data_IF_907219912890
#
_entry.id   IF_907219912890
#
_cell.length_a   1.000
_cell.length_b   1.000
_cell.length_c   1.000
_cell.angle_alpha   90.00
_cell.angle_beta   90.00
_cell.angle_gamma   90.00
#
_symmetry.space_group_name_H-M   'P 1'
#
loop_
_entity.id
_entity.type
_entity.pdbx_description
1 polymer ?
#
# COMPACT_ATOMS: atom_id res chain seq x y z
N UNK A 1 18.10 -24.40 -0.25
CA UNK A 1 16.75 -24.63 0.61
C UNK A 1 16.27 -23.62 1.68
N UNK A 2 17.37 -23.71 2.89
CA UNK A 2 16.84 -22.76 3.89
C UNK A 2 16.87 -21.20 3.50
N UNK A 3 17.50 -20.91 2.61
CA UNK A 3 17.66 -19.11 2.52
C UNK A 3 16.18 -19.29 1.78
N UNK A 4 16.36 -20.10 0.48
CA UNK A 4 15.07 -20.00 -0.36
C UNK A 4 13.62 -19.84 0.77
N UNK A 5 13.65 -20.58 1.49
CA UNK A 5 12.52 -20.37 2.71
C UNK A 5 12.31 -19.14 3.29
N UNK A 6 13.28 -18.90 3.49
CA UNK A 6 13.32 -17.71 4.44
C UNK A 6 13.11 -15.99 3.56
N UNK A 7 13.63 -16.59 2.20
CA UNK A 7 12.89 -14.95 0.95
C UNK A 7 11.66 -15.28 0.98
N UNK A 8 11.15 -16.68 0.46
CA UNK A 8 9.65 -16.41 0.40
C UNK A 8 8.89 -16.05 1.36
N UNK A 9 9.26 -15.94 2.56
CA UNK A 9 7.97 -15.51 4.03
C UNK A 9 8.74 -13.93 3.41
N UNK A 10 9.81 -13.68 3.64
CA UNK A 10 10.28 -12.17 3.28
C UNK A 10 9.08 -11.36 2.60
N UNK A 11 9.22 -12.28 0.88
CA UNK A 11 8.42 -11.44 -0.19
C UNK A 11 7.31 -11.89 0.27
N UNK A 12 6.29 -12.79 1.18
CA UNK A 12 5.30 -13.21 1.52
C UNK A 12 4.71 -12.03 2.37
N UNK A 13 5.83 -11.48 3.61
CA UNK A 13 5.62 -10.57 4.59
C UNK A 13 5.56 -9.07 3.61
N UNK A 14 6.44 -8.62 2.67
CA UNK A 14 6.40 -7.50 1.65
C UNK A 14 5.27 -7.58 1.20
N UNK A 15 4.21 -8.72 0.17
CA UNK A 15 3.85 -8.53 -0.38
C UNK A 15 2.37 -7.92 0.33
N UNK A 16 2.01 -8.63 0.81
CA UNK A 16 1.01 -8.67 1.91
C UNK A 16 0.76 -7.37 2.93
N UNK A 17 2.08 -7.04 3.26
CA UNK A 17 2.13 -5.06 3.90
C UNK A 17 1.84 -4.85 2.62
N UNK A 18 2.10 -4.86 1.49
CA UNK A 18 1.79 -4.00 0.45
C UNK A 18 0.45 -4.18 0.26
N UNK A 19 -0.13 -5.44 0.10
CA UNK A 19 -1.66 -4.92 -0.63
C UNK A 19 -2.30 -3.99 0.59
N UNK A 20 -2.08 -4.36 2.05
CA UNK A 20 -2.65 -4.04 3.05
C UNK A 20 -2.52 -2.67 2.64
N UNK A 21 -1.78 -1.88 2.87
CA UNK A 21 -0.86 -0.50 2.16
C UNK A 21 -1.96 0.27 1.26
N UNK A 22 -2.08 -0.70 0.10
CA UNK A 22 -2.74 -0.03 -0.86
C UNK A 22 -4.05 -0.16 -1.32
N UNK A 23 -5.20 -0.95 0.15
CA UNK A 23 -5.98 -1.44 -0.06
C UNK A 23 -6.63 -0.18 0.93
N UNK A 24 -5.88 0.29 1.90
CA UNK A 24 -6.01 1.59 3.06
C UNK A 24 -6.01 2.67 1.68
N UNK A 25 -4.94 3.24 0.96
CA UNK A 25 -4.95 4.33 0.31
C UNK A 25 -5.95 4.32 -0.49
N UNK A 26 -6.47 3.61 -1.40
CA UNK A 26 -6.87 3.36 -2.17
C UNK A 26 -8.85 4.04 -1.65
N UNK A 27 -9.03 3.20 -0.64
CA UNK A 27 -10.32 3.86 0.22
C UNK A 27 -10.11 4.82 0.88
N UNK A 28 -9.44 5.49 0.98
CA UNK A 28 -9.31 6.60 1.83
C UNK A 28 -8.86 7.55 0.78
N UNK A 29 -8.58 7.58 -0.31
CA UNK A 29 -8.62 8.53 -1.23
C UNK A 29 -10.23 8.99 -2.04
N UNK A 30 -11.30 8.08 -1.75
CA UNK A 30 -12.06 7.56 -2.17
C UNK A 30 -13.25 8.30 -0.90
N UNK A 31 -12.72 8.30 0.02
CA UNK A 31 -14.17 8.62 1.10
C UNK A 31 -12.85 9.87 1.93
N UNK A 32 -12.36 10.76 1.48
CA UNK A 32 -12.67 12.46 2.38
C UNK A 32 -11.10 12.39 3.29
N UNK A 33 -10.86 10.99 3.63
CA UNK A 33 -9.53 10.90 3.99
C UNK A 33 -8.48 11.81 3.47
N UNK A 34 -8.15 11.41 2.09
CA UNK A 34 -6.97 12.09 1.51
C UNK A 34 -7.57 12.84 0.54
N UNK A 35 -7.32 14.08 0.08
CA UNK A 35 -8.08 14.27 -1.72
C UNK A 35 -8.09 13.45 -2.24
N UNK A 36 -9.66 13.66 -2.93
CA UNK A 36 -9.80 12.74 -4.08
C UNK A 36 -8.94 12.45 -4.73
N UNK A 37 -8.76 10.64 -5.34
CA UNK A 37 -8.14 10.58 -6.37
C UNK A 37 -6.34 10.67 -6.19
N UNK A 38 -6.10 10.82 -4.95
CA UNK A 38 -4.82 11.79 -4.73
C UNK A 38 -3.45 10.46 -5.49
N UNK A 39 -3.73 9.39 -5.32
CA UNK A 39 -2.99 8.50 -4.88
C UNK A 39 -2.94 7.93 -6.33
N UNK A 40 -4.33 7.55 -6.86
CA UNK A 40 -3.86 7.28 -8.41
C UNK A 40 -3.76 7.76 -9.02
N UNK A 41 -3.91 9.02 -9.34
CA UNK A 41 -3.40 9.78 -10.16
C UNK A 41 -1.58 10.37 -9.74
N UNK A 42 -1.02 10.43 -8.67
CA UNK A 42 0.33 9.91 -8.67
C UNK A 42 0.90 8.69 -9.22
N UNK A 43 0.24 8.14 -9.40
CA UNK A 43 0.97 6.84 -10.21
C UNK A 43 0.76 6.82 -11.18
N UNK A 44 -0.47 7.79 -12.22
CA UNK A 44 -0.59 7.74 -13.64
C UNK A 44 0.10 8.69 -13.91
N UNK A 45 0.63 9.96 -13.21
CA UNK A 45 1.02 10.88 -13.82
C UNK A 45 2.89 10.73 -13.64
N UNK A 46 3.27 10.24 -12.08
CA UNK A 46 4.50 10.44 -11.84
C UNK A 46 5.15 8.20 -12.41
N UNK A 47 4.94 7.89 -13.01
CA UNK A 47 5.19 6.44 -13.02
C UNK A 47 5.18 6.26 -14.96
N UNK A 48 6.74 5.36 -15.03
CA UNK A 48 6.15 5.09 -16.74
C UNK A 48 5.18 4.01 -16.75
N UNK A 49 5.05 4.11 -17.97
CA UNK A 49 3.79 3.39 -18.41
C UNK A 49 4.30 1.66 -18.20
N UNK A 50 5.72 1.35 -18.03
CA UNK A 50 6.02 -0.59 -18.04
C UNK A 50 6.01 -0.46 -16.22
N UNK A 51 5.83 0.53 -15.68
CA UNK A 51 6.10 0.10 -14.19
C UNK A 51 7.64 -0.03 -13.66
N UNK A 52 8.26 0.20 -14.97
CA UNK A 52 9.46 0.20 -14.14
C UNK A 52 10.39 1.07 -13.10
N UNK A 53 9.51 1.87 -12.76
CA UNK A 53 9.84 2.82 -11.84
C UNK A 53 8.76 3.15 -10.87
N UNK A 54 7.77 2.01 -10.77
CA UNK A 54 6.55 1.89 -9.76
C UNK A 54 7.12 2.31 -8.13
N UNK A 55 7.56 0.77 -8.45
CA UNK A 55 7.98 0.57 -6.94
C UNK A 55 8.84 1.75 -6.41
N UNK A 56 9.52 2.62 -6.65
CA UNK A 56 10.31 4.17 -6.48
C UNK A 56 9.43 4.70 -5.83
N UNK A 57 8.32 5.19 -6.47
CA UNK A 57 7.31 5.74 -6.40
C UNK A 57 6.24 5.85 -5.44
N UNK A 58 6.33 4.11 -5.28
CA UNK A 58 4.96 3.55 -3.92
C UNK A 58 6.11 4.19 -2.67
N UNK A 59 6.77 3.67 -2.57
CA UNK A 59 8.18 3.56 -1.47
C UNK A 59 8.40 5.28 -1.18
N UNK A 60 8.24 6.02 -1.64
CA UNK A 60 8.28 7.90 -1.59
C UNK A 60 6.94 8.38 -1.01
N UNK A 61 5.89 7.59 -1.33
CA UNK A 61 4.96 7.85 -1.12
C UNK A 61 4.36 7.15 0.62
N UNK A 62 4.65 6.10 0.40
CA UNK A 62 4.94 5.15 1.91
C UNK A 62 5.71 5.88 2.85
N UNK A 63 6.91 6.06 2.38
CA UNK A 63 8.05 7.17 3.51
C UNK A 63 6.86 8.32 3.50
N UNK A 64 6.56 9.34 2.45
CA UNK A 64 6.12 10.61 3.16
C UNK A 64 4.66 10.21 4.01
N UNK A 65 4.12 9.71 3.85
CA UNK A 65 2.82 8.71 5.14
C UNK A 65 3.28 8.87 6.57
N UNK A 66 4.46 8.01 6.42
CA UNK A 66 4.96 8.09 8.07
C UNK A 66 5.46 8.89 8.66
N UNK A 67 5.64 10.64 7.91
CA UNK A 67 6.45 11.10 8.24
C UNK A 67 5.38 12.80 8.41
N UNK A 68 5.44 13.18 9.57
CA UNK A 68 4.64 14.65 10.17
C UNK A 68 5.01 15.58 9.82
N UNK A 69 6.28 16.13 9.53
CA UNK A 69 6.85 17.05 9.10
C UNK A 69 7.55 16.81 7.70
N UNK A 70 6.64 17.33 6.76
CA UNK A 70 6.76 17.31 4.97
C UNK A 70 7.23 18.80 4.13
N UNK A 71 7.97 19.51 5.40
CA UNK A 71 8.32 20.68 4.65
C UNK A 71 9.38 20.35 3.57
N UNK A 72 10.45 19.35 3.84
CA UNK A 72 11.28 19.30 3.13
C UNK A 72 10.72 18.32 1.70
N UNK A 73 9.95 17.98 1.72
CA UNK A 73 9.17 16.91 0.84
C UNK A 73 8.69 17.80 -0.07
N UNK A 74 8.82 17.08 -1.62
CA UNK A 74 8.37 17.80 -2.89
C UNK A 74 6.83 17.89 -2.90
N UNK A 75 6.60 19.29 -3.31
CA UNK A 75 5.31 19.79 -3.22
C UNK A 75 3.98 18.44 -3.57
N UNK A 76 4.43 17.51 -4.54
CA UNK A 76 3.39 16.52 -4.80
C UNK A 76 3.32 15.44 -3.91
N UNK A 77 4.30 15.66 -2.85
CA UNK A 77 3.84 14.41 -1.28
C UNK A 77 3.53 15.29 -0.34
N UNK A 78 3.42 16.64 -0.76
CA UNK A 78 2.74 17.36 0.57
C UNK A 78 1.34 17.64 0.68
N UNK A 79 0.86 17.08 -0.34
CA UNK A 79 -0.90 16.68 -0.62
C UNK A 79 -1.51 15.76 0.36
N UNK A 80 -0.56 14.67 0.59
CA UNK A 80 -0.78 13.44 1.22
C UNK A 80 -0.94 13.69 2.35
N UNK A 81 -1.79 13.41 3.18
CA UNK A 81 -2.06 13.17 5.02
C UNK A 81 -0.92 12.81 5.51
N UNK A 82 -0.61 13.20 7.03
CA UNK A 82 0.30 12.18 7.83
C UNK A 82 -0.33 11.00 8.20
N UNK A 83 -0.67 9.63 8.28
CA UNK A 83 -0.89 8.29 8.70
C UNK A 83 -0.16 8.36 10.06
N UNK A 84 -0.57 8.82 11.10
CA UNK A 84 -0.34 8.40 12.42
C UNK A 84 -0.53 6.70 12.86
N UNK A 85 0.43 6.26 13.35
CA UNK A 85 -0.04 4.90 13.81
C UNK A 85 1.53 3.68 13.13
N UNK A 86 0.96 2.32 13.16
CA UNK A 86 1.88 1.55 12.53
C UNK A 86 2.08 0.90 11.30
N UNK A 87 0.87 1.56 10.46
CA UNK A 87 0.31 1.06 9.01
C UNK A 87 1.66 1.23 7.93
N UNK A 88 2.30 2.39 8.37
CA UNK A 88 3.65 3.04 7.12
C UNK A 88 5.11 3.05 8.03
N UNK A 89 5.16 2.68 9.39
CA UNK A 89 6.47 2.84 9.95
C UNK A 89 7.53 1.64 9.50
N UNK A 90 7.39 0.60 8.68
CA UNK A 90 7.91 -0.44 8.70
C UNK A 90 8.36 -0.27 7.17
N UNK A 91 9.65 -0.29 6.63
CA UNK A 91 10.12 0.78 5.43
C UNK A 91 9.69 -0.36 4.07
N UNK A 92 9.40 0.61 3.22
CA UNK A 92 8.62 -0.88 2.06
C UNK A 92 9.95 -1.57 1.84
N UNK A 93 9.52 -2.38 1.34
CA UNK A 93 10.45 -4.06 0.46
C UNK A 93 10.14 -3.79 -0.71
N UNK A 94 11.55 -3.74 -1.18
CA UNK A 94 11.56 -3.64 -3.24
C UNK A 94 10.45 -4.50 -3.28
N UNK A 95 9.79 -4.39 -4.33
CA UNK A 95 8.51 -5.41 -5.32
C UNK A 95 9.09 -5.09 -6.80
N UNK A 96 9.02 -5.74 -7.81
CA UNK A 96 9.10 -5.37 -8.79
C UNK A 96 7.58 -5.78 -9.42
N UNK A 97 7.65 -4.26 -10.01
CA UNK A 97 6.77 -4.30 -10.75
C UNK A 97 6.74 -4.37 -12.21
N UNK A 98 5.25 -4.66 -12.93
CA UNK A 98 5.26 -4.59 -14.32
C UNK A 98 4.06 -3.78 -14.76
N UNK A 99 4.28 -3.99 -16.35
CA UNK A 99 2.69 -2.73 -16.83
C UNK A 99 1.14 -3.18 -16.66
N UNK A 100 1.46 -4.97 -16.15
CA UNK A 100 0.04 -5.11 -16.13
C UNK A 100 -0.65 -4.35 -14.63
N UNK A 101 0.94 -5.03 -13.22
CA UNK A 101 0.47 -4.28 -12.44
C UNK A 101 0.16 -3.20 -12.49
N UNK A 102 0.73 -2.60 -12.93
CA UNK A 102 0.56 -0.57 -12.81
C UNK A 102 -1.19 -0.63 -13.04
N UNK A 103 -1.27 -1.33 -14.40
CA UNK A 103 -2.43 -0.78 -14.92
C UNK A 103 -3.84 -1.44 -13.92
N UNK A 104 -3.88 -1.95 -13.58
CA UNK A 104 -4.12 -2.84 -12.39
C UNK A 104 -4.93 -2.05 -11.45
N UNK A 105 -3.55 -1.31 -10.64
CA UNK A 105 -3.77 -0.47 -10.09
C UNK A 105 -4.29 0.65 -9.78
N UNK A 106 -4.32 1.29 -11.20
CA UNK A 106 -4.68 2.74 -12.10
C UNK A 106 -6.22 2.63 -12.34
N UNK A 107 -6.62 1.13 -12.71
CA UNK A 107 -7.78 0.73 -12.72
C UNK A 107 -8.82 0.35 -11.38
N UNK A 108 -8.26 0.05 -10.65
CA UNK A 108 -8.60 -0.34 -9.09
C UNK A 108 -9.02 1.09 -8.85
N UNK A 109 -7.71 2.15 -8.65
CA UNK A 109 -8.55 3.31 -8.17
C UNK A 109 -9.41 4.43 -9.15
N UNK A 110 -9.45 3.82 -10.04
CA UNK A 110 -10.29 4.69 -11.22
C UNK A 110 -11.89 4.03 -11.28
N UNK A 111 -11.84 2.81 -11.62
CA UNK A 111 -13.27 1.96 -11.73
C UNK A 111 -14.09 1.70 -10.60
N UNK A 112 -13.12 1.63 -9.41
CA UNK A 112 -13.85 0.77 -8.32
C UNK A 112 -14.16 1.99 -7.30
N UNK A 113 -15.43 2.08 -6.50
CA UNK A 113 -16.47 2.56 -5.80
C UNK A 113 -15.45 2.37 -4.24
N UNK A 114 -14.59 2.91 -3.60
CA UNK A 114 -14.02 2.24 -2.63
C UNK A 114 -14.78 2.60 -1.42
N UNK A 115 -16.00 3.90 -1.42
CA UNK A 115 -16.22 4.46 -0.94
C UNK A 115 -17.49 3.81 -0.42
N UNK A 116 -18.23 2.92 -1.46
CA UNK A 116 -19.12 2.44 -1.26
C UNK A 116 -18.95 0.79 -0.17
N UNK A 117 -17.75 0.51 0.52
CA UNK A 117 -17.65 -0.37 1.19
C UNK A 117 -17.58 0.13 2.86
N UNK A 118 -18.35 -0.75 3.53
CA UNK A 118 -18.44 -0.53 4.87
C UNK A 118 -17.06 -0.50 5.54
N UNK A 119 -16.52 0.54 6.44
CA UNK A 119 -15.57 0.80 6.80
C UNK A 119 -14.81 -0.20 7.79
N UNK A 120 -15.76 -0.72 8.23
CA UNK A 120 -15.87 -1.92 9.49
C UNK A 120 -15.34 -3.14 8.74
N UNK A 121 -15.88 -3.46 7.41
CA UNK A 121 -15.44 -4.50 6.82
C UNK A 121 -14.19 -4.37 6.19
N UNK A 122 -13.67 -3.32 5.98
CA UNK A 122 -12.34 -2.80 5.07
C UNK A 122 -10.94 -3.13 6.25
N UNK A 123 -11.77 -2.60 7.30
CA UNK A 123 -10.97 -2.74 8.79
C UNK A 123 -10.38 -3.85 9.30
N UNK A 124 -11.42 -5.06 9.06
CA UNK A 124 -11.67 -6.37 9.20
C UNK A 124 -11.07 -7.08 8.25
N UNK A 125 -11.12 -6.62 6.77
CA UNK A 125 -10.06 -7.26 6.13
C UNK A 125 -8.67 -6.83 6.16
N UNK A 126 -8.15 -5.97 6.50
CA UNK A 126 -6.86 -5.67 6.59
C UNK A 126 -6.58 -6.27 7.60
N UNK A 127 -7.00 -6.18 8.78
CA UNK A 127 -6.41 -7.00 10.01
C UNK A 127 -6.41 -8.00 9.89
N UNK A 128 -7.42 -8.85 8.87
CA UNK A 128 -7.60 -10.50 8.69
C UNK A 128 -6.00 -10.68 8.21
N UNK A 129 -5.67 -9.66 7.22
CA UNK A 129 -3.98 -10.37 5.84
C UNK A 129 -3.02 -9.54 7.43
N UNK A 130 -3.43 -8.82 8.18
CA UNK A 130 -2.43 -8.40 8.92
C UNK A 130 -2.05 -9.52 10.36
N UNK A 131 -3.01 -10.45 10.51
CA UNK A 131 -3.27 -11.33 11.45
C UNK A 131 -2.53 -12.43 11.24
N UNK A 132 -3.26 -12.38 9.68
CA UNK A 132 -2.54 -14.02 8.76
C UNK A 132 -1.66 -14.34 8.32
N UNK A 133 -0.47 -13.34 8.91
CA UNK A 133 1.06 -13.26 9.02
C UNK A 133 1.28 -14.06 10.43
N UNK A 134 0.72 -13.37 11.25
CA UNK A 134 1.08 -13.64 12.71
C UNK A 134 0.68 -14.80 13.05
N UNK A 135 -0.42 -15.55 12.45
CA UNK A 135 -1.30 -16.58 12.52
C UNK A 135 -0.16 -18.03 11.70
N UNK A 136 0.24 -17.35 10.13
CA UNK A 136 1.71 -18.34 9.65
C UNK A 136 2.33 -18.01 10.32
N UNK A 137 3.04 -17.28 11.04
CA UNK A 137 3.80 -17.71 12.37
C UNK A 137 4.56 -18.99 13.05
N UNK A 138 3.28 -18.24 13.72
CA UNK A 138 2.71 -19.27 15.42
C UNK A 138 2.22 -20.46 14.89
N UNK A 139 1.33 -20.63 13.56
CA UNK A 139 1.13 -21.91 13.41
C UNK A 139 -0.01 -22.27 13.69
N UNK A 140 -1.27 -21.78 13.80
CA UNK A 140 -2.37 -20.74 13.93
C UNK A 140 -3.36 -21.18 14.47
N UNK A 141 -3.56 -21.23 14.59
CA UNK A 141 -5.12 -21.74 14.45
C UNK A 141 -5.74 -21.22 14.68
N UNK A 142 -6.30 -20.90 14.13
CA UNK A 142 -7.29 -19.91 13.66
C UNK A 142 -7.95 -20.72 12.84
N UNK A 143 -8.37 -21.18 13.21
CA UNK A 143 -9.01 -21.76 12.10
C UNK A 143 -9.86 -21.57 13.03
#
# INVERSE_FOLDING_TARGET
AINSFKDQTTQEHAFNLFLIRLLFLLFAEDTDIMPKGIFTNAIKTRTNVDGSDLNQVISEIYTSLDRENRDAEPEWLRDFPYVNGKLFSEPHVDLVFDKTTRELIIEAGELLNWNEINPDILGAMIQTVADGEKRSVTGMHYL
#
